data_IF_174099820445
#
_entry.id   IF_174099820445
#
_cell.length_a   1.000
_cell.length_b   1.000
_cell.length_c   1.000
_cell.angle_alpha   90.00
_cell.angle_beta   90.00
_cell.angle_gamma   90.00
#
_symmetry.space_group_name_H-M   'P 1'
#
loop_
_entity.id
_entity.type
_entity.pdbx_description
1 polymer ?
#
# COMPACT_ATOMS: atom_id res chain seq x y z
N UNK A 1 5.69 -12.81 -2.16
CA UNK A 1 5.62 -12.55 -3.68
C UNK A 1 6.67 -11.96 -3.62
N UNK A 2 8.30 -13.24 -4.11
CA UNK A 2 9.64 -12.88 -4.35
C UNK A 2 9.72 -12.64 -6.13
N UNK A 3 10.29 -11.55 -6.05
CA UNK A 3 11.18 -10.91 -7.41
C UNK A 3 12.39 -11.81 -7.39
N UNK A 4 12.42 -12.40 -8.28
CA UNK A 4 13.49 -13.68 -8.86
C UNK A 4 14.44 -13.28 -10.06
N UNK A 5 15.65 -13.55 -9.99
CA UNK A 5 16.37 -13.26 -11.33
C UNK A 5 16.30 -13.52 -12.49
N UNK A 6 15.39 -14.25 -12.94
CA UNK A 6 14.62 -14.82 -14.27
C UNK A 6 14.05 -13.57 -14.36
N UNK A 7 13.29 -12.51 -13.46
CA UNK A 7 12.37 -11.33 -14.16
C UNK A 7 13.52 -10.43 -14.42
N UNK A 8 14.74 -10.17 -13.67
CA UNK A 8 15.55 -9.01 -13.90
C UNK A 8 15.96 -9.06 -15.38
N UNK A 9 16.54 -10.46 -15.34
CA UNK A 9 17.08 -11.04 -16.82
C UNK A 9 16.00 -10.48 -17.76
N UNK A 10 15.03 -10.59 -17.44
CA UNK A 10 13.91 -10.18 -19.12
C UNK A 10 13.42 -8.85 -18.97
N UNK A 11 13.94 -8.11 -18.00
CA UNK A 11 14.39 -7.02 -18.09
C UNK A 11 15.67 -6.54 -18.70
N UNK A 12 16.54 -6.66 -18.45
CA UNK A 12 17.64 -6.84 -18.96
C UNK A 12 17.66 -6.36 -20.84
N UNK A 13 17.19 -8.19 -21.04
CA UNK A 13 17.14 -8.05 -22.35
C UNK A 13 15.81 -7.46 -23.13
N UNK A 14 15.14 -6.79 -22.11
CA UNK A 14 14.10 -5.85 -23.20
C UNK A 14 15.22 -4.26 -23.28
N UNK A 15 15.68 -3.94 -22.42
CA UNK A 15 16.55 -2.65 -21.86
C UNK A 15 17.85 -2.68 -23.42
N UNK A 16 18.14 -3.92 -23.74
CA UNK A 16 19.60 -4.30 -24.52
C UNK A 16 18.26 -3.82 -26.29
N UNK A 17 17.36 -3.61 -26.19
CA UNK A 17 16.91 -3.61 -27.55
C UNK A 17 16.50 -2.02 -27.47
N UNK A 18 16.88 -1.51 -28.41
CA UNK A 18 16.21 -0.01 -28.73
C UNK A 18 15.27 0.17 -29.14
N UNK A 19 14.58 1.32 -28.04
CA UNK A 19 13.77 1.65 -28.20
C UNK A 19 12.48 2.41 -29.82
N UNK A 20 11.50 1.54 -30.25
CA UNK A 20 11.22 2.08 -31.44
C UNK A 20 10.81 3.75 -31.28
N UNK A 21 10.21 4.04 -30.18
CA UNK A 21 9.67 5.33 -30.07
C UNK A 21 9.94 6.28 -29.54
N UNK A 22 11.00 6.13 -28.79
CA UNK A 22 12.03 7.20 -27.30
C UNK A 22 13.57 7.11 -27.36
N UNK A 23 14.25 7.46 -27.09
CA UNK A 23 15.84 7.49 -26.97
C UNK A 23 15.45 7.03 -24.83
N UNK A 24 14.37 7.19 -24.52
CA UNK A 24 14.43 7.42 -23.00
C UNK A 24 13.90 5.67 -22.55
N UNK A 25 14.14 5.05 -22.04
CA UNK A 25 13.29 4.02 -21.00
C UNK A 25 13.34 3.71 -19.43
N UNK A 26 12.23 3.38 -19.24
CA UNK A 26 11.62 3.48 -17.66
C UNK A 26 11.22 2.00 -17.21
N UNK A 27 12.09 1.77 -16.55
CA UNK A 27 11.97 0.60 -15.66
C UNK A 27 11.29 0.49 -14.17
N UNK A 28 10.08 0.00 -14.38
CA UNK A 28 9.47 0.70 -12.80
C UNK A 28 9.42 -1.16 -12.09
N UNK A 29 9.99 -1.09 -11.05
CA UNK A 29 9.72 -2.37 -10.15
C UNK A 29 9.46 -2.05 -8.89
N UNK A 30 8.15 -2.58 -8.97
CA UNK A 30 6.74 -2.31 -8.08
C UNK A 30 7.44 -3.39 -6.80
N UNK A 31 7.02 -3.07 -5.28
CA UNK A 31 7.39 -4.04 -4.76
C UNK A 31 8.85 -4.48 -4.32
N UNK A 32 9.96 -3.69 -4.27
CA UNK A 32 10.90 -3.74 -4.86
C UNK A 32 11.66 -4.65 -3.33
N UNK A 33 10.99 -4.19 -2.55
CA UNK A 33 11.60 -5.37 -0.57
C UNK A 33 11.45 -6.32 -1.12
N UNK A 34 11.03 -7.00 -1.89
CA UNK A 34 10.75 -8.44 -2.73
C UNK A 34 11.72 -9.31 -3.39
N UNK A 35 12.76 -8.54 -3.81
CA UNK A 35 14.23 -8.19 -4.75
C UNK A 35 15.29 -9.60 -3.65
N UNK A 36 14.82 -10.98 -4.63
CA UNK A 36 15.87 -12.02 -3.42
C UNK A 36 17.44 -11.29 -4.03
N UNK A 37 17.91 -11.63 -3.00
CA UNK A 37 19.68 -11.27 -3.27
C UNK A 37 20.24 -11.47 -4.48
N UNK A 38 20.14 -12.54 -5.60
CA UNK A 38 20.44 -12.83 -6.86
C UNK A 38 20.16 -12.15 -7.67
N UNK A 39 18.53 -11.65 -7.66
CA UNK A 39 18.12 -10.84 -8.48
C UNK A 39 18.62 -9.17 -7.43
N UNK A 40 19.11 -8.65 -6.78
CA UNK A 40 19.27 -7.76 -6.30
C UNK A 40 20.52 -7.21 -6.56
N UNK A 41 21.21 -8.32 -6.84
CA UNK A 41 23.11 -8.54 -7.15
C UNK A 41 22.98 -8.59 -9.05
N UNK A 42 22.45 -9.10 -9.38
CA UNK A 42 21.90 -9.04 -11.12
C UNK A 42 21.59 -7.78 -11.23
N UNK A 43 20.68 -6.49 -10.87
CA UNK A 43 20.25 -5.82 -11.25
C UNK A 43 21.89 -4.81 -10.83
N UNK A 44 22.61 -5.30 -9.96
CA UNK A 44 23.61 -3.87 -9.73
C UNK A 44 24.36 -3.34 -10.70
N UNK A 45 24.88 -4.11 -11.49
CA UNK A 45 25.98 -4.21 -12.96
C UNK A 45 24.62 -2.97 -13.60
N UNK A 46 23.55 -3.26 -14.18
CA UNK A 46 22.41 -2.05 -14.98
C UNK A 46 22.50 -0.68 -14.42
N UNK A 47 22.35 -0.70 -13.21
CA UNK A 47 22.40 0.52 -12.02
C UNK A 47 23.73 1.37 -12.55
N UNK A 48 24.84 0.82 -12.71
CA UNK A 48 26.16 1.44 -12.88
C UNK A 48 26.47 1.63 -13.93
N UNK A 49 26.31 0.62 -15.58
CA UNK A 49 26.50 0.95 -16.18
C UNK A 49 25.28 0.41 -17.21
N UNK A 50 24.33 1.60 -17.12
CA UNK A 50 22.86 1.80 -18.21
C UNK A 50 23.29 1.39 -19.74
N UNK A 51 22.87 0.37 -20.24
CA UNK A 51 22.61 0.26 -21.85
C UNK A 51 21.63 1.98 -22.25
N UNK A 52 21.93 2.53 -22.65
CA UNK A 52 21.44 3.67 -23.57
C UNK A 52 20.54 4.66 -21.71
N UNK A 53 19.59 5.01 -22.10
CA UNK A 53 19.31 6.11 -21.32
C UNK A 53 17.61 5.16 -20.62
N UNK A 54 18.36 4.85 -19.35
CA UNK A 54 17.17 3.85 -18.55
C UNK A 54 16.80 4.86 -17.42
N UNK A 55 15.66 4.82 -16.98
CA UNK A 55 15.41 5.09 -15.97
C UNK A 55 15.06 4.29 -15.15
N UNK A 56 15.66 3.86 -13.69
CA UNK A 56 14.75 2.95 -12.68
C UNK A 56 14.27 3.39 -11.57
N UNK A 57 13.01 2.84 -11.26
CA UNK A 57 12.13 3.95 -10.09
C UNK A 57 11.88 2.35 -9.17
N UNK A 58 12.54 1.98 -8.55
CA UNK A 58 12.21 0.81 -7.25
C UNK A 58 11.12 1.58 -6.49
N UNK A 59 10.31 1.26 -6.21
CA UNK A 59 9.27 1.52 -5.05
C UNK A 59 8.93 0.46 -4.23
N UNK A 60 9.20 0.58 -2.92
CA UNK A 60 8.82 -0.13 -1.65
C UNK A 60 8.02 0.50 -0.20
N UNK A 61 7.98 -0.38 0.21
CA UNK A 61 7.42 0.45 1.63
C UNK A 61 8.35 0.11 2.51
N UNK A 62 9.32 -0.74 2.44
CA UNK A 62 10.41 -0.60 3.67
C UNK A 62 11.96 -1.02 2.95
N UNK A 63 12.67 -0.07 2.93
CA UNK A 63 13.66 0.27 2.51
C UNK A 63 14.83 -0.56 3.35
N UNK A 64 14.81 -1.22 4.30
CA UNK A 64 15.85 -1.60 5.06
C UNK A 64 15.99 -3.48 4.37
N UNK A 65 14.62 -3.66 3.46
CA UNK A 65 14.62 -4.86 3.11
C UNK A 65 15.23 -5.26 1.83
N UNK A 66 15.41 -3.51 1.09
CA UNK A 66 16.67 -3.47 -0.18
C UNK A 66 18.10 -3.69 0.30
N UNK A 67 18.91 -4.20 -0.90
CA UNK A 67 20.37 -4.36 -0.43
C UNK A 67 20.38 -2.83 -0.44
N UNK A 68 22.10 -3.06 0.35
CA UNK A 68 22.33 -1.44 0.85
C UNK A 68 23.08 -0.96 -0.79
N UNK A 69 23.49 -1.81 -1.44
CA UNK A 69 24.59 -1.87 -3.10
C UNK A 69 23.58 -1.20 -3.65
N UNK A 70 22.23 -1.73 -3.56
CA UNK A 70 21.05 -0.91 -4.65
C UNK A 70 20.84 0.47 -3.88
N UNK A 71 20.68 0.77 -2.68
CA UNK A 71 20.36 2.08 -2.12
C UNK A 71 21.31 2.88 -1.93
N UNK A 72 22.51 2.05 -2.41
CA UNK A 72 23.90 3.51 -2.62
C UNK A 72 23.68 4.13 -4.17
N UNK A 73 23.31 3.57 -4.64
CA UNK A 73 22.97 3.98 -6.52
C UNK A 73 21.70 4.38 -6.85
N UNK A 74 20.58 4.49 -5.72
CA UNK A 74 19.67 5.39 -6.14
C UNK A 74 19.30 6.39 -5.33
N UNK A 75 18.73 7.45 -5.92
CA UNK A 75 18.37 8.49 -5.28
C UNK A 75 17.15 8.14 -4.61
N UNK A 76 17.22 8.76 -3.50
CA UNK A 76 15.88 8.22 -2.67
C UNK A 76 14.65 9.41 -2.25
N UNK A 77 13.71 8.85 -2.88
CA UNK A 77 12.51 10.23 -2.61
C UNK A 77 11.61 9.10 -1.58
N UNK A 78 11.22 10.21 -0.46
CA UNK A 78 10.28 9.56 0.61
C UNK A 78 8.90 10.22 0.60
N UNK A 79 7.85 9.39 0.48
CA UNK A 79 6.90 9.74 0.63
C UNK A 79 6.07 9.58 2.12
N UNK A 80 5.40 10.85 2.51
CA UNK A 80 4.99 10.60 4.08
C UNK A 80 3.18 9.85 3.82
N UNK A 81 3.18 9.90 4.67
CA UNK A 81 1.17 9.63 4.45
C UNK A 81 0.87 11.12 4.82
N UNK A 82 -0.56 10.81 3.86
CA UNK A 82 -1.47 12.57 3.75
C UNK A 82 -1.82 12.69 5.18
N UNK A 83 -2.21 14.08 5.03
CA UNK A 83 -2.76 14.33 6.08
C UNK A 83 -4.38 14.05 5.97
N UNK A 84 -5.01 13.81 7.58
CA UNK A 84 -6.11 13.29 7.15
C UNK A 84 -7.45 14.25 6.55
N UNK A 85 -7.11 15.92 6.11
CA UNK A 85 -7.65 16.85 5.82
C UNK A 85 -7.12 16.76 4.29
N UNK A 86 -6.09 16.75 4.03
CA UNK A 86 -5.52 15.91 2.39
C UNK A 86 -6.33 14.88 1.81
N UNK A 87 -6.19 13.73 2.91
CA UNK A 87 -7.06 12.48 2.43
C UNK A 87 -8.53 12.86 2.22
N UNK A 88 -9.51 14.04 3.17
CA UNK A 88 -10.73 13.92 3.10
C UNK A 88 -11.29 15.19 1.83
N UNK A 89 -10.37 16.02 1.58
CA UNK A 89 -10.37 16.86 0.33
C UNK A 89 -10.36 15.86 -0.74
N UNK A 90 -9.47 15.20 -0.82
CA UNK A 90 -9.65 14.64 -2.07
C UNK A 90 -11.11 13.27 -2.41
N UNK A 91 -11.30 12.79 -1.15
CA UNK A 91 -12.74 12.06 -0.79
C UNK A 91 -14.06 12.61 -1.69
N UNK A 92 -13.74 13.99 -1.20
CA UNK A 92 -14.65 15.44 -1.37
C UNK A 92 -15.32 14.96 -3.27
N UNK A 93 -14.12 15.67 -3.10
CA UNK A 93 -14.09 16.33 -4.50
C UNK A 93 -13.53 15.23 -5.59
N UNK A 94 -12.84 13.93 -5.45
CA UNK A 94 -12.79 13.00 -6.75
C UNK A 94 -14.07 11.82 -6.09
N UNK A 95 -14.63 11.54 -5.01
CA UNK A 95 -15.25 10.40 -5.22
C UNK A 95 -16.69 11.13 -4.71
N UNK A 96 -17.08 12.30 -4.08
CA UNK A 96 -18.11 13.05 -3.69
C UNK A 96 -19.04 12.61 -2.48
N UNK A 97 -18.43 12.22 -1.45
CA UNK A 97 -18.24 11.80 0.05
C UNK A 97 -19.01 12.63 0.33
N UNK A 98 -19.97 12.73 1.11
CA UNK A 98 -20.61 13.92 2.09
C UNK A 98 -19.37 13.94 3.00
N UNK A 99 -19.04 15.40 3.92
CA UNK A 99 -18.17 15.71 4.44
C UNK A 99 -18.13 15.52 5.47
N UNK A 100 -18.81 14.98 6.64
CA UNK A 100 -18.53 13.73 7.94
C UNK A 100 -18.23 12.62 7.73
N UNK A 101 -19.10 11.75 6.38
CA UNK A 101 -17.98 10.58 6.16
C UNK A 101 -17.17 10.84 5.45
N UNK A 102 -16.10 11.67 4.91
CA UNK A 102 -15.08 11.95 4.34
C UNK A 102 -14.12 12.10 5.41
N UNK A 103 -14.38 13.51 6.24
CA UNK A 103 -13.62 13.06 7.61
C UNK A 103 -13.39 11.69 8.61
N UNK A 104 -14.22 10.58 8.36
CA UNK A 104 -14.26 9.40 9.45
C UNK A 104 -13.45 8.89 8.74
N UNK A 105 -13.82 8.86 7.25
CA UNK A 105 -12.72 7.46 6.38
C UNK A 105 -11.34 7.67 6.25
N UNK A 106 -11.04 9.56 6.33
CA UNK A 106 -10.04 10.30 6.30
C UNK A 106 -9.02 9.50 7.56
N UNK A 107 -9.49 9.91 8.32
CA UNK A 107 -8.79 9.23 10.12
C UNK A 107 -8.56 8.17 10.31
N UNK A 108 -9.31 7.30 9.81
CA UNK A 108 -9.40 5.87 9.96
C UNK A 108 -8.04 5.28 8.49
N UNK A 109 -7.87 5.92 7.79
CA UNK A 109 -7.08 5.83 6.01
C UNK A 109 -5.78 5.41 6.67
N UNK A 110 -5.38 6.33 8.01
CA UNK A 110 -4.00 6.53 8.33
C UNK A 110 -3.23 7.80 7.10
N UNK A 111 -3.77 8.22 6.34
CA UNK A 111 -2.93 9.00 5.18
C UNK A 111 -2.91 8.38 4.06
N UNK A 112 -3.75 7.03 4.09
CA UNK A 112 -3.43 6.39 2.77
C UNK A 112 -5.00 6.12 1.68
N UNK A 113 -5.02 6.56 1.06
CA UNK A 113 -5.80 6.96 0.00
C UNK A 113 -6.96 5.69 -0.73
N UNK A 114 -5.76 4.70 -0.98
CA UNK A 114 -6.21 3.09 -1.11
C UNK A 114 -7.13 2.54 0.17
N UNK A 115 -5.88 2.99 1.29
CA UNK A 115 -7.30 2.33 2.35
C UNK A 115 -8.84 3.35 2.54
N UNK A 116 -8.48 4.57 2.50
CA UNK A 116 -9.74 5.34 2.36
C UNK A 116 -10.88 4.52 1.75
N UNK A 117 -10.03 4.40 0.20
CA UNK A 117 -11.08 3.77 -0.75
C UNK A 117 -11.68 2.54 -0.42
N UNK A 118 -11.16 1.54 0.39
CA UNK A 118 -12.01 0.39 0.60
C UNK A 118 -12.49 0.48 1.79
N UNK A 119 -12.82 1.76 2.94
CA UNK A 119 -13.81 2.27 3.86
C UNK A 119 -14.68 2.78 3.00
N UNK A 120 -15.03 3.16 1.82
CA UNK A 120 -16.24 3.82 1.16
C UNK A 120 -17.21 2.67 1.03
N UNK A 121 -16.96 1.38 1.08
CA UNK A 121 -17.80 0.00 0.85
C UNK A 121 -18.67 0.58 2.40
N UNK A 122 -20.00 0.75 2.44
CA UNK A 122 -20.54 0.59 3.79
C UNK A 122 -20.83 -0.44 4.90
N UNK A 123 -20.47 -1.18 4.46
CA UNK A 123 -19.95 -2.63 5.36
C UNK A 123 -18.93 -2.53 6.10
N UNK A 124 -17.93 -1.59 5.72
CA UNK A 124 -16.71 -1.61 6.86
C UNK A 124 -16.73 -0.45 8.17
N UNK A 125 -18.16 0.53 7.80
CA UNK A 125 -17.68 1.32 8.71
C UNK A 125 -18.94 0.90 9.20
N UNK A 126 -20.19 0.45 8.91
CA UNK A 126 -21.53 0.05 9.96
C UNK A 126 -20.63 -1.08 10.68
N UNK A 127 -20.18 -1.91 10.45
CA UNK A 127 -19.15 -3.15 11.11
C UNK A 127 -18.20 -2.20 12.39
N UNK A 128 -17.72 -1.07 12.14
CA UNK A 128 -16.85 -0.17 13.34
C UNK A 128 -17.89 0.58 13.99
N UNK A 129 -18.76 0.94 13.53
CA UNK A 129 -19.96 1.71 14.42
C UNK A 129 -20.82 0.32 15.14
N UNK A 130 -20.69 -0.57 15.05
CA UNK A 130 -21.12 -1.58 15.82
C UNK A 130 -20.02 -2.48 17.01
N UNK A 131 -19.11 -2.29 16.38
CA UNK A 131 -17.85 -2.42 17.13
C UNK A 131 -17.80 -1.79 18.25
N UNK A 132 -17.96 -0.18 18.18
CA UNK A 132 -17.79 0.81 18.98
C UNK A 132 -19.11 0.72 19.78
N UNK A 133 -20.18 0.07 19.54
CA UNK A 133 -21.33 0.46 20.45
C UNK A 133 -21.30 -0.77 21.23
N UNK A 134 -19.78 -2.06 20.79
CA UNK A 134 -19.86 -3.26 21.91
C UNK A 134 -19.11 -2.90 22.86
N UNK A 135 -18.06 -1.86 23.04
CA UNK A 135 -17.65 -1.20 23.99
C UNK A 135 -18.33 -0.18 25.01
N UNK A 136 -19.35 0.30 24.55
CA UNK A 136 -20.27 0.96 25.23
C UNK A 136 -20.89 0.10 26.58
N UNK A 137 -21.16 1.35 27.64
CA UNK A 137 -21.15 0.01 29.17
C UNK A 137 -22.87 -0.95 29.10
N UNK A 138 -23.65 -0.71 27.89
CA UNK A 138 -25.06 -1.15 27.82
C UNK A 138 -25.05 -2.61 27.06
N UNK A 139 -24.00 -3.29 26.24
CA UNK A 139 -24.08 -4.58 25.64
C UNK A 139 -24.54 -5.24 26.60
N UNK A 140 -25.21 -6.53 26.13
CA UNK A 140 -25.26 -7.91 26.45
C UNK A 140 -24.77 -8.32 25.74
N UNK A 141 -24.21 -9.61 26.97
CA UNK A 141 -24.13 -11.09 25.81
C UNK A 141 -24.52 -11.47 24.87
N UNK A 142 -25.48 -11.67 24.32
CA UNK A 142 -26.27 -11.74 23.50
C UNK A 142 -25.31 -11.03 22.08
N UNK A 143 -25.30 -9.99 22.43
CA UNK A 143 -25.36 -8.70 21.10
C UNK A 143 -23.50 -8.89 20.46
N UNK A 144 -22.77 -9.23 21.87
CA UNK A 144 -21.14 -9.58 21.45
C UNK A 144 -21.19 -10.97 20.47
N UNK A 145 -21.94 -12.06 20.96
CA UNK A 145 -22.04 -13.13 19.92
C UNK A 145 -22.38 -12.81 18.76
N UNK A 146 -23.55 -11.69 18.32
CA UNK A 146 -24.01 -11.86 17.40
C UNK A 146 -23.05 -11.07 16.60
N UNK A 147 -22.26 -9.88 17.23
CA UNK A 147 -21.14 -9.22 16.68
C UNK A 147 -20.10 -10.32 16.40
N UNK A 148 -19.60 -11.05 17.11
CA UNK A 148 -18.60 -12.28 16.31
C UNK A 148 -19.48 -13.06 14.92
N UNK A 149 -20.41 -13.73 15.14
CA UNK A 149 -21.01 -14.35 14.54
C UNK A 149 -20.68 -13.58 12.80
N UNK A 150 -20.91 -12.23 12.81
CA UNK A 150 -20.80 -11.27 11.77
C UNK A 150 -19.66 -10.87 11.19
N UNK A 151 -18.56 -10.83 12.16
CA UNK A 151 -16.84 -10.84 12.31
C UNK A 151 -16.57 -12.17 11.48
N UNK A 152 -17.49 -13.00 11.68
CA UNK A 152 -17.09 -14.42 11.24
C UNK A 152 -17.05 -14.68 9.46
N UNK A 153 -18.24 -13.82 8.93
CA UNK A 153 -18.41 -13.71 7.68
C UNK A 153 -17.98 -13.09 6.72
N UNK A 154 -17.11 -11.99 7.39
CA UNK A 154 -16.14 -11.68 6.71
C UNK A 154 -14.59 -11.92 6.42
N UNK A 155 -14.51 -11.55 4.88
CA UNK A 155 -12.85 -11.91 4.69
C UNK A 155 -11.66 -11.79 6.23
N UNK A 156 -10.81 -12.82 6.09
CA UNK A 156 -9.90 -12.30 7.31
C UNK A 156 -8.78 -11.34 6.86
N UNK A 157 -8.81 -11.15 6.04
CA UNK A 157 -7.95 -9.43 5.65
C UNK A 157 -9.09 -8.41 6.45
N UNK A 158 -10.11 -8.35 6.17
CA UNK A 158 -10.83 -6.92 6.31
C UNK A 158 -11.24 -7.11 7.72
N UNK A 159 -11.13 -8.49 8.60
CA UNK A 159 -10.98 -8.46 10.15
C UNK A 159 -10.21 -7.90 10.47
N UNK A 160 -8.55 -8.37 10.43
CA UNK A 160 -7.34 -7.30 10.99
C UNK A 160 -7.29 -6.39 10.65
N UNK A 161 -7.73 -5.54 9.65
CA UNK A 161 -7.84 -4.00 9.74
C UNK A 161 -8.62 -3.35 10.40
N UNK A 162 -10.04 -3.99 11.21
CA UNK A 162 -10.80 -3.73 11.91
C UNK A 162 -10.29 -3.24 13.38
N UNK A 163 -9.63 -4.81 13.48
CA UNK A 163 -9.11 -5.03 14.58
C UNK A 163 -7.92 -4.19 14.85
N UNK A 164 -6.98 -4.17 14.07
CA UNK A 164 -5.82 -3.10 14.48
C UNK A 164 -6.57 -1.39 14.56
N UNK A 165 -7.17 -1.06 14.02
CA UNK A 165 -8.16 0.37 13.93
C UNK A 165 -8.76 0.76 15.34
N UNK A 166 -9.55 -0.64 15.62
CA UNK A 166 -9.58 -0.84 17.48
C UNK A 166 -8.72 -0.95 18.26
N UNK A 167 -7.65 -1.25 18.28
CA UNK A 167 -6.46 -1.01 19.04
C UNK A 167 -5.87 0.64 19.02
N UNK A 168 -5.70 1.41 17.64
CA UNK A 168 -5.50 2.49 17.82
C UNK A 168 -6.48 3.42 18.55
N UNK A 169 -7.54 2.66 19.44
CA UNK A 169 -8.46 3.63 20.01
C UNK A 169 -8.76 3.51 21.48
N UNK A 170 -7.44 2.86 21.77
CA UNK A 170 -7.70 1.76 23.23
C UNK A 170 -6.16 2.83 23.87
#
# INVERSE_FOLDING_TARGET
>A
KLIKIEQIRQIQAKIALSPYLSDKQVVIINDAQYLNDTAGNSLLKTLEEPIGEVFFILITSNKDMILPTILSRCMKIYFAPLSYLDVAKVLQQKIQIEEDKAKIIARLSGGSILKAMQFIDDDALALRQKALSCLQDNFSIKDIWSFIDELLSFERNKINDIMSHLQMLL
#
